data_IF_883255944624
#
_entry.id   IF_883255944624
#
_cell.length_a   1.000
_cell.length_b   1.000
_cell.length_c   1.000
_cell.angle_alpha   90.00
_cell.angle_beta   90.00
_cell.angle_gamma   90.00
#
_symmetry.space_group_name_H-M   'P 1'
#
loop_
_entity.id
_entity.type
_entity.pdbx_description
1 polymer ?
#
# COMPACT_ATOMS: atom_id res chain seq x y z
N UNK A 1 -4.02 19.04 40.88
CA UNK A 1 -3.90 17.86 40.93
C UNK A 1 -4.96 16.51 40.71
N UNK A 2 -5.51 16.05 41.53
CA UNK A 2 -6.78 15.59 41.13
C UNK A 2 -7.56 15.51 40.24
N UNK A 3 -7.57 16.69 39.29
CA UNK A 3 -8.69 17.19 38.79
C UNK A 3 -7.94 16.64 37.18
N UNK A 4 -6.86 17.04 37.59
CA UNK A 4 -6.10 17.44 36.35
C UNK A 4 -5.99 15.90 35.75
N UNK A 5 -5.41 15.06 36.47
CA UNK A 5 -5.70 13.52 36.64
C UNK A 5 -6.69 12.83 36.16
N UNK A 6 -7.81 13.08 36.78
CA UNK A 6 -9.27 12.60 36.58
C UNK A 6 -9.68 13.22 35.24
N UNK A 7 -9.42 14.08 34.72
CA UNK A 7 -9.75 14.92 33.24
C UNK A 7 -8.86 14.19 32.11
N UNK A 8 -7.39 13.93 32.46
CA UNK A 8 -6.97 13.51 31.44
C UNK A 8 -7.41 11.98 31.79
N UNK A 9 -7.72 10.90 32.65
CA UNK A 9 -8.03 9.78 32.24
C UNK A 9 -9.42 10.01 31.35
N UNK A 10 -10.31 10.90 31.83
CA UNK A 10 -11.55 10.47 31.39
C UNK A 10 -11.10 10.91 29.13
N UNK A 11 -10.41 11.97 28.93
CA UNK A 11 -9.82 12.18 27.92
C UNK A 11 -8.80 11.03 26.77
N UNK A 12 -8.39 9.86 27.91
CA UNK A 12 -7.92 9.21 27.22
C UNK A 12 -8.78 8.07 27.03
N UNK A 13 -9.42 7.68 27.95
CA UNK A 13 -10.71 6.75 27.52
C UNK A 13 -11.57 6.73 26.50
N UNK A 14 -12.17 8.41 26.80
CA UNK A 14 -12.31 8.58 25.16
C UNK A 14 -12.03 8.52 24.05
N UNK A 15 -10.55 8.73 24.08
CA UNK A 15 -9.88 7.97 22.51
C UNK A 15 -9.86 7.14 22.40
N UNK A 16 -9.67 6.11 23.74
CA UNK A 16 -9.89 4.25 23.06
C UNK A 16 -10.97 3.86 22.88
N UNK A 17 -12.02 4.67 23.46
CA UNK A 17 -13.54 4.13 22.74
C UNK A 17 -13.69 4.59 21.46
N UNK A 18 -13.30 5.42 21.12
CA UNK A 18 -13.58 6.53 19.66
C UNK A 18 -12.64 5.47 18.76
N UNK A 19 -11.43 4.96 19.16
CA UNK A 19 -10.45 4.16 18.11
C UNK A 19 -11.49 2.79 18.21
N UNK A 20 -12.26 2.29 19.09
CA UNK A 20 -12.74 0.85 19.33
C UNK A 20 -14.02 0.65 18.42
N UNK A 21 -14.72 2.23 18.53
CA UNK A 21 -15.79 2.06 17.30
C UNK A 21 -15.33 2.33 16.02
N UNK A 22 -13.83 3.58 15.69
CA UNK A 22 -13.70 3.17 14.55
C UNK A 22 -13.03 1.90 13.96
N UNK A 23 -12.43 1.57 14.55
CA UNK A 23 -11.88 -0.22 13.98
C UNK A 23 -13.36 -1.25 13.44
N UNK A 24 -14.60 -1.23 15.03
CA UNK A 24 -15.58 -1.98 14.43
C UNK A 24 -16.49 -1.86 13.29
N UNK A 25 -16.51 -0.14 13.54
CA UNK A 25 -17.37 0.46 11.90
C UNK A 25 -16.16 0.79 10.90
N UNK A 26 -15.42 0.68 10.63
CA UNK A 26 -14.59 1.56 9.46
C UNK A 26 -13.62 0.13 9.03
N UNK A 27 -12.71 -0.75 9.63
CA UNK A 27 -11.32 -1.32 9.35
C UNK A 27 -12.17 -2.69 9.45
N UNK A 28 -12.85 -3.46 10.71
CA UNK A 28 -13.61 -4.92 10.65
C UNK A 28 -14.21 -5.62 9.34
N UNK A 29 -15.17 -4.50 8.85
CA UNK A 29 -15.73 -5.18 8.26
C UNK A 29 -14.95 -5.44 6.57
N UNK A 30 -13.72 -5.04 6.50
CA UNK A 30 -12.86 -5.22 5.19
C UNK A 30 -11.59 -6.34 5.78
N UNK A 31 -11.57 -6.69 6.95
CA UNK A 31 -10.16 -7.72 7.16
C UNK A 31 -10.68 -8.81 6.07
N UNK A 32 -11.64 -9.61 6.22
CA UNK A 32 -11.88 -10.66 5.28
C UNK A 32 -11.57 -10.70 3.85
N UNK A 33 -11.24 -9.21 3.12
CA UNK A 33 -11.34 -8.34 1.65
C UNK A 33 -9.56 -8.31 1.70
N UNK A 34 -9.05 -8.10 2.88
CA UNK A 34 -7.65 -7.52 2.78
C UNK A 34 -7.05 -9.04 2.77
N UNK A 35 -7.46 -9.83 3.70
CA UNK A 35 -7.09 -11.29 3.87
C UNK A 35 -6.75 -11.96 2.77
N UNK A 36 -7.93 -11.89 1.56
CA UNK A 36 -8.16 -12.55 0.68
C UNK A 36 -7.14 -12.17 -0.54
N UNK A 37 -7.09 -10.58 -0.52
CA UNK A 37 -5.93 -9.71 -1.55
C UNK A 37 -4.64 -10.12 -0.85
N UNK A 38 -3.95 -10.83 0.55
CA UNK A 38 -2.86 -11.16 0.83
C UNK A 38 -2.87 -12.21 0.37
N UNK A 39 -3.60 -13.29 0.37
CA UNK A 39 -3.46 -14.61 0.03
C UNK A 39 -3.26 -15.14 -1.35
N UNK A 40 -3.54 -13.76 -2.60
CA UNK A 40 -3.80 -13.84 -4.47
C UNK A 40 -1.79 -14.06 -4.57
N UNK A 41 -1.89 -13.01 -3.46
CA UNK A 41 -0.02 -12.96 -3.73
C UNK A 41 1.13 -14.16 -3.04
N UNK A 42 1.89 -14.94 -3.53
CA UNK A 42 2.94 -15.99 -2.99
C UNK A 42 3.99 -15.33 -2.74
N UNK A 43 4.49 -15.56 -1.65
CA UNK A 43 6.01 -15.17 -1.21
C UNK A 43 7.24 -15.98 -1.87
N UNK A 44 6.34 -17.41 -2.82
CA UNK A 44 7.73 -17.72 -3.17
C UNK A 44 7.79 -17.98 -4.68
N UNK A 45 7.30 -17.12 -4.98
CA UNK A 45 7.10 -16.62 -6.66
C UNK A 45 8.83 -15.98 -6.81
N UNK A 46 9.11 -16.20 -7.83
CA UNK A 46 10.77 -15.98 -8.83
C UNK A 46 10.79 -14.20 -8.55
N UNK A 47 10.33 -13.60 -8.40
CA UNK A 47 10.11 -12.03 -8.42
C UNK A 47 9.52 -11.38 -7.29
N UNK A 48 8.65 -12.01 -6.08
CA UNK A 48 8.17 -11.53 -4.90
C UNK A 48 9.83 -10.88 -4.30
N UNK A 49 10.75 -11.18 -4.00
CA UNK A 49 11.98 -10.92 -3.04
C UNK A 49 12.40 -9.67 -4.43
N UNK A 50 12.44 -9.64 -5.02
CA UNK A 50 12.85 -8.10 -6.22
C UNK A 50 12.59 -7.57 -6.45
N UNK A 51 10.92 -7.87 -6.27
CA UNK A 51 9.70 -6.52 -6.48
C UNK A 51 9.34 -5.86 -5.28
N UNK A 52 9.87 -6.66 -4.07
CA UNK A 52 9.89 -6.21 -2.29
C UNK A 52 11.23 -5.22 -2.33
N UNK A 53 12.62 -5.54 -3.07
CA UNK A 53 13.48 -4.64 -2.70
C UNK A 53 13.47 -3.29 -3.25
N UNK A 54 13.08 -3.37 -5.04
CA UNK A 54 12.58 -2.49 -5.60
C UNK A 54 11.67 -1.60 -4.88
N UNK A 55 10.58 -1.65 -4.86
CA UNK A 55 9.81 -1.27 -3.82
C UNK A 55 10.21 -0.18 -2.77
N UNK A 56 11.32 -1.22 -2.08
CA UNK A 56 11.70 -0.43 -0.58
C UNK A 56 12.87 0.54 -0.84
N UNK A 57 13.43 0.37 -2.58
CA UNK A 57 14.43 1.46 -2.36
C UNK A 57 13.43 2.49 -3.06
N UNK A 58 12.36 2.42 -4.05
CA UNK A 58 11.22 3.44 -4.51
C UNK A 58 10.99 4.30 -3.58
N UNK A 59 9.83 3.76 -2.52
CA UNK A 59 9.24 3.93 -1.74
C UNK A 59 9.46 4.26 -0.28
N UNK A 60 10.51 3.39 0.55
CA UNK A 60 10.83 3.09 1.51
C UNK A 60 9.92 1.90 1.91
N UNK A 61 9.91 1.10 3.04
CA UNK A 61 8.77 0.17 4.10
C UNK A 61 7.79 1.26 4.46
N UNK A 62 8.03 2.33 5.10
CA UNK A 62 6.96 3.09 5.24
C UNK A 62 6.30 4.00 4.44
N UNK A 63 6.51 4.47 3.20
CA UNK A 63 6.04 4.35 2.05
C UNK A 63 5.19 3.22 1.45
N UNK A 64 5.17 2.12 1.78
CA UNK A 64 4.73 1.25 1.26
C UNK A 64 3.30 1.02 2.06
N UNK A 65 3.49 0.95 3.16
CA UNK A 65 2.36 1.05 4.14
C UNK A 65 1.44 2.28 4.25
N UNK A 66 1.93 3.67 3.90
CA UNK A 66 1.59 4.81 3.64
C UNK A 66 0.02 4.50 2.57
N UNK A 67 0.96 3.98 1.33
CA UNK A 67 0.31 4.22 -0.28
C UNK A 67 -0.95 3.14 0.16
N UNK A 68 -0.66 1.80 0.94
CA UNK A 68 -1.73 0.95 1.52
C UNK A 68 -2.88 1.41 2.28
N UNK A 69 -2.52 2.16 3.19
CA UNK A 69 -3.60 2.77 4.41
C UNK A 69 -3.73 3.77 3.86
N UNK A 70 -3.60 4.85 2.89
CA UNK A 70 -4.11 5.44 1.93
C UNK A 70 -5.29 5.53 1.02
N UNK A 71 -4.73 4.39 0.32
CA UNK A 71 -5.77 3.55 -0.86
C UNK A 71 -6.41 2.80 -0.31
N UNK A 72 -6.75 1.85 1.08
CA UNK A 72 -7.92 1.95 1.65
C UNK A 72 -8.79 2.82 1.96
N UNK A 73 -8.01 3.76 2.94
CA UNK A 73 -8.68 4.79 2.84
C UNK A 73 -9.82 5.31 2.12
N UNK A 74 -9.33 5.61 0.67
CA UNK A 74 -10.24 5.91 0.10
C UNK A 74 -10.80 5.45 -0.86
N UNK A 75 -10.84 3.95 -1.06
CA UNK A 75 -11.40 3.11 -1.51
C UNK A 75 -13.33 2.84 -0.89
N UNK A 76 -12.59 2.76 0.65
CA UNK A 76 -13.66 2.47 1.65
C UNK A 76 -14.67 3.12 2.59
N UNK A 77 -13.52 4.55 2.86
CA UNK A 77 -14.35 5.84 3.34
C UNK A 77 -15.28 6.13 2.30
N UNK A 78 -16.90 6.39 2.79
CA UNK A 78 -17.69 7.29 2.48
C UNK A 78 -17.52 8.58 1.48
N UNK A 79 -18.27 9.42 0.84
CA UNK A 79 -17.74 10.35 -0.10
C UNK A 79 -18.41 11.90 1.37
N UNK A 80 -18.59 11.38 2.33
CA UNK A 80 -19.32 12.65 3.20
C UNK A 80 -17.69 13.07 4.00
N UNK A 81 -17.00 12.28 4.34
CA UNK A 81 -15.63 12.83 4.96
C UNK A 81 -14.51 12.84 4.31
N UNK A 82 -14.57 13.82 2.81
CA UNK A 82 -13.54 14.41 2.43
C UNK A 82 -12.69 15.39 2.82
N UNK A 83 -13.36 16.15 3.97
CA UNK A 83 -12.30 16.81 4.42
C UNK A 83 -11.49 16.41 5.63
N UNK A 84 -11.96 15.23 6.48
CA UNK A 84 -11.13 14.53 7.24
C UNK A 84 -9.97 13.08 6.54
N UNK A 85 -9.93 13.27 4.86
CA UNK A 85 -9.29 12.27 3.88
C UNK A 85 -7.91 11.87 4.82
N UNK A 86 -7.17 13.09 5.29
CA UNK A 86 -5.99 13.16 6.16
C UNK A 86 -6.07 12.29 7.20
N UNK A 87 -7.12 12.57 8.36
CA UNK A 87 -7.14 11.47 9.64
C UNK A 87 -7.31 10.39 9.14
N UNK A 88 -8.60 9.93 8.33
CA UNK A 88 -8.71 8.55 7.75
C UNK A 88 -7.73 7.84 7.74
N UNK A 89 -7.06 8.31 6.63
CA UNK A 89 -5.43 7.84 6.22
C UNK A 89 -5.04 7.27 6.91
N UNK A 90 -4.01 8.43 8.33
CA UNK A 90 -3.72 7.64 10.02
C UNK A 90 -4.60 6.82 10.47
N UNK A 91 -5.83 6.82 10.36
CA UNK A 91 -6.37 5.58 11.29
C UNK A 91 -6.39 4.59 10.62
N UNK A 92 -6.43 4.59 9.41
CA UNK A 92 -6.15 2.84 8.24
C UNK A 92 -4.62 2.79 8.13
N UNK A 93 -3.67 3.72 8.60
CA UNK A 93 -2.47 3.09 8.59
C UNK A 93 -2.27 2.23 10.03
N UNK A 94 -2.52 3.44 10.95
CA UNK A 94 -2.12 2.75 12.09
C UNK A 94 -3.08 0.89 12.65
N UNK A 95 -4.59 0.68 12.00
CA UNK A 95 -4.27 -0.36 11.73
C UNK A 95 -4.30 -1.34 11.49
N UNK A 96 -4.03 -1.01 9.83
CA UNK A 96 -2.94 -1.87 9.11
C UNK A 96 -1.71 -2.34 9.52
N UNK A 97 -0.93 -1.65 10.54
CA UNK A 97 0.64 -1.81 10.63
C UNK A 97 -0.49 -2.96 12.29
N UNK A 98 -0.98 -2.85 13.10
CA UNK A 98 -1.31 -3.45 14.47
C UNK A 98 -1.94 -4.73 13.69
N UNK A 99 -2.76 -4.94 12.57
CA UNK A 99 -3.15 -6.23 12.10
C UNK A 99 -2.29 -6.80 11.19
N UNK A 100 -1.60 -6.27 10.38
CA UNK A 100 -0.56 -6.85 9.26
C UNK A 100 0.61 -6.72 9.60
N UNK A 101 1.68 -8.04 9.31
CA UNK A 101 3.09 -7.83 9.17
C UNK A 101 3.84 -7.17 7.62
N UNK A 102 4.88 -6.52 8.34
CA UNK A 102 5.03 -5.77 7.13
C UNK A 102 5.36 -6.70 5.21
N UNK A 103 5.64 -7.85 5.90
CA UNK A 103 5.27 -8.74 4.11
C UNK A 103 3.77 -8.96 4.48
N UNK A 104 2.44 -9.06 4.85
CA UNK A 104 1.19 -9.14 4.65
C UNK A 104 0.88 -7.33 4.15
N UNK A 105 1.57 -6.76 4.49
CA UNK A 105 1.84 -5.14 3.87
C UNK A 105 2.48 -4.90 2.89
N UNK A 106 3.24 -5.88 2.31
CA UNK A 106 3.42 -5.52 1.31
C UNK A 106 2.66 -6.42 -0.01
N UNK A 107 1.84 -7.06 0.41
CA UNK A 107 1.27 -8.14 -0.14
C UNK A 107 0.35 -7.54 -0.80
N UNK A 108 -0.52 -6.82 0.15
CA UNK A 108 -1.78 -5.85 0.35
C UNK A 108 -1.24 -4.32 -0.62
N UNK A 109 0.00 -3.83 -1.14
CA UNK A 109 0.57 -3.15 -1.62
C UNK A 109 0.51 -3.83 -3.30
N UNK A 110 0.98 -5.22 -3.49
CA UNK A 110 1.17 -5.82 -4.63
C UNK A 110 -0.52 -5.95 -5.20
N UNK A 111 -1.48 -6.26 -4.20
CA UNK A 111 -2.92 -6.07 -4.90
C UNK A 111 -3.51 -5.00 -5.33
N UNK A 112 -2.83 -3.77 -4.56
CA UNK A 112 -3.26 -2.60 -5.02
C UNK A 112 -2.79 -1.56 -5.96
N UNK A 113 -1.60 -2.55 -6.66
CA UNK A 113 -0.92 -1.73 -8.02
C UNK A 113 -1.70 -1.36 -8.88
N UNK A 114 -1.97 0.29 -9.30
CA UNK A 114 -2.66 0.31 -10.26
C UNK A 114 -2.16 0.21 -11.88
N UNK A 115 -2.86 -0.69 -12.71
CA UNK A 115 -2.34 -0.22 -13.79
C UNK A 115 -3.84 0.56 -14.66
N UNK A 116 -4.46 1.34 -14.85
CA UNK A 116 -5.16 2.35 -15.47
C UNK A 116 -6.80 1.71 -15.82
N UNK A 117 -6.59 0.08 -16.05
CA UNK A 117 -8.01 -0.31 -15.93
C UNK A 117 -8.63 -1.12 -14.69
N UNK A 118 -7.66 -1.42 -13.66
CA UNK A 118 -7.93 -1.81 -11.92
C UNK A 118 -6.52 -1.49 -11.41
N UNK A 119 -6.88 -2.69 -10.09
CA UNK A 119 -5.52 -2.63 -9.42
C UNK A 119 -5.63 -4.02 -9.59
N UNK A 120 -3.89 -4.83 -9.22
CA UNK A 120 -3.11 -5.87 -8.97
C UNK A 120 -1.85 -5.57 -9.74
N UNK A 121 -0.58 -6.29 -8.83
CA UNK A 121 0.67 -6.38 -10.16
C UNK A 121 0.41 -7.40 -11.00
N UNK A 122 0.17 -8.13 -10.72
CA UNK A 122 0.16 -9.53 -12.12
C UNK A 122 -0.93 -9.06 -13.04
N UNK A 123 -2.14 -8.43 -12.96
CA UNK A 123 -2.74 -7.72 -13.77
C UNK A 123 -2.21 -6.66 -14.85
N UNK A 124 -1.43 -5.87 -13.55
CA UNK A 124 -0.08 -4.86 -14.35
C UNK A 124 0.57 -5.40 -14.95
N UNK A 125 1.24 -6.34 -14.81
CA UNK A 125 2.33 -7.24 -15.53
C UNK A 125 1.28 -7.89 -17.13
N UNK A 126 0.27 -8.01 -16.79
CA UNK A 126 -0.44 -8.81 -18.29
C UNK A 126 -0.72 -7.29 -18.98
N UNK A 127 -1.60 -6.59 -18.88
CA UNK A 127 -1.93 -4.79 -18.87
C UNK A 127 -0.74 -4.12 -19.80
N UNK A 128 0.52 -4.03 -19.28
CA UNK A 128 1.17 -3.43 -20.06
C UNK A 128 2.57 -4.34 -20.42
N UNK A 129 2.74 -5.39 -20.66
CA UNK A 129 3.46 -6.23 -21.01
C UNK A 129 3.44 -7.31 -21.91
N UNK A 130 2.13 -7.82 -21.62
CA UNK A 130 1.26 -8.88 -22.33
C UNK A 130 1.69 -10.39 -21.87
N UNK A 131 2.46 -10.18 -20.46
CA UNK A 131 3.42 -11.09 -19.41
C UNK A 131 3.01 -11.61 -18.62
N UNK A 132 3.02 -12.60 -17.79
CA UNK A 132 2.70 -13.04 -16.17
C UNK A 132 3.70 -12.72 -15.87
N UNK A 133 3.47 -12.22 -14.15
CA UNK A 133 4.51 -11.44 -13.43
C UNK A 133 6.19 -11.91 -13.78
N UNK A 134 5.65 -13.31 -13.04
CA UNK A 134 7.10 -13.95 -13.00
C UNK A 134 7.83 -14.32 -14.33
N UNK A 135 7.37 -14.00 -15.45
CA UNK A 135 8.12 -14.03 -16.06
C UNK A 135 8.83 -12.60 -16.53
N UNK A 136 8.73 -11.69 -16.08
CA UNK A 136 9.29 -9.87 -16.00
C UNK A 136 10.80 -9.80 -16.17
N UNK A 137 11.14 -9.57 -16.97
CA UNK A 137 12.72 -8.78 -16.54
C UNK A 137 12.37 -7.35 -15.52
N UNK A 138 13.59 -7.65 -14.67
CA UNK A 138 13.93 -6.60 -13.82
C UNK A 138 13.90 -4.95 -14.67
N UNK A 139 14.26 -4.96 -15.51
CA UNK A 139 13.26 -3.06 -16.20
C UNK A 139 11.79 -3.27 -16.23
N UNK A 140 11.58 -4.03 -16.62
CA UNK A 140 9.80 -4.09 -16.99
C UNK A 140 9.56 -3.77 -15.56
N UNK A 141 9.97 -5.52 -14.42
CA UNK A 141 9.44 -4.96 -12.95
C UNK A 141 9.95 -3.68 -12.36
N UNK A 142 10.69 -2.94 -12.62
CA UNK A 142 11.31 -2.29 -12.21
C UNK A 142 10.01 -0.50 -12.76
N UNK A 143 9.51 -1.06 -13.74
CA UNK A 143 8.44 0.11 -14.48
C UNK A 143 7.36 -0.06 -13.60
N UNK A 144 6.67 -0.98 -13.41
CA UNK A 144 5.73 -1.38 -12.38
C UNK A 144 5.38 -0.67 -10.94
N UNK A 145 6.60 -0.84 -10.36
CA UNK A 145 7.18 -0.55 -9.51
C UNK A 145 7.37 0.91 -9.20
N UNK A 146 7.68 1.90 -9.87
CA UNK A 146 7.80 3.13 -10.49
C UNK A 146 6.37 4.01 -10.66
N UNK A 147 5.98 3.05 -11.49
CA UNK A 147 4.49 3.40 -11.66
C UNK A 147 3.25 3.81 -10.50
N UNK A 148 3.31 2.78 -9.57
CA UNK A 148 2.45 3.20 -8.33
C UNK A 148 2.52 4.38 -7.51
N UNK A 149 3.40 4.91 -7.91
CA UNK A 149 3.48 6.46 -7.04
C UNK A 149 2.57 7.45 -8.02
N UNK A 150 2.62 7.60 -9.03
CA UNK A 150 1.92 8.60 -10.11
C UNK A 150 1.56 7.81 -11.25
N UNK A 151 0.62 7.05 -11.60
CA UNK A 151 0.38 6.16 -12.77
C UNK A 151 0.54 6.44 -14.35
N UNK A 152 -0.26 7.99 -13.76
CA UNK A 152 -0.28 8.85 -15.20
C UNK A 152 0.82 9.50 -15.42
N UNK A 153 2.03 9.55 -14.49
CA UNK A 153 2.75 10.10 -14.95
C UNK A 153 3.95 8.90 -15.41
N UNK A 154 3.79 7.81 -14.98
CA UNK A 154 5.31 6.95 -14.86
C UNK A 154 4.87 5.86 -15.32
N UNK A 155 3.87 6.13 -15.77
CA UNK A 155 3.44 4.69 -17.27
C UNK A 155 4.44 3.92 -17.65
N UNK A 156 4.51 2.38 -17.91
CA UNK A 156 5.59 2.29 -18.80
C UNK A 156 6.03 2.38 -20.01
N UNK A 157 7.24 2.45 -20.31
CA UNK A 157 7.53 2.66 -21.90
C UNK A 157 7.91 4.95 -21.55
N UNK A 158 7.39 5.37 -20.01
CA UNK A 158 7.39 6.41 -20.30
C UNK A 158 8.72 7.31 -20.09
N UNK A 159 9.31 8.32 -21.03
CA UNK A 159 10.44 8.89 -20.68
C UNK A 159 10.64 9.33 -19.20
N UNK A 160 9.44 9.59 -18.29
CA UNK A 160 9.65 9.90 -16.97
C UNK A 160 10.25 8.99 -16.16
N UNK A 161 9.35 7.49 -16.76
CA UNK A 161 9.36 5.95 -16.01
C UNK A 161 11.02 6.09 -15.79
N UNK A 162 11.76 5.98 -17.54
CA UNK A 162 13.27 5.65 -17.48
C UNK A 162 13.88 6.52 -16.44
N UNK A 163 13.58 7.72 -16.43
CA UNK A 163 14.94 8.42 -15.85
C UNK A 163 14.65 8.55 -14.13
N UNK A 164 13.31 8.45 -13.73
CA UNK A 164 12.79 8.16 -12.33
C UNK A 164 13.73 6.65 -12.25
N UNK A 165 13.70 5.66 -12.40
CA UNK A 165 14.01 4.16 -12.72
C UNK A 165 15.94 4.38 -12.61
N UNK A 166 16.00 5.23 -13.71
CA UNK A 166 17.78 5.34 -13.50
C UNK A 166 17.96 6.12 -11.95
N UNK A 167 17.40 7.67 -11.83
CA UNK A 167 17.81 8.60 -10.84
C UNK A 167 17.77 7.30 -9.85
N UNK A 168 17.27 6.77 -9.23
CA UNK A 168 16.76 5.83 -7.59
C UNK A 168 17.35 5.00 -8.37
N UNK A 169 18.08 4.14 -9.37
CA UNK A 169 18.82 3.59 -8.99
C UNK A 169 17.85 1.68 -8.99
N UNK A 170 16.49 2.31 -9.14
CA UNK A 170 15.42 1.19 -9.00
C UNK A 170 15.71 -0.55 -8.92
N UNK A 171 16.48 -0.27 -10.65
CA UNK A 171 16.95 -1.88 -11.19
C UNK A 171 17.71 -2.87 -10.51
N UNK A 172 18.71 -1.96 -9.87
CA UNK A 172 19.82 -2.45 -9.13
C UNK A 172 19.45 -3.30 -8.41
N UNK A 173 17.95 -3.30 -7.67
CA UNK A 173 17.98 -4.30 -6.40
C UNK A 173 17.53 -5.41 -7.39
N UNK A 174 17.00 -5.96 -8.13
CA UNK A 174 16.55 -6.73 -8.82
C UNK A 174 16.88 -8.33 -8.03
N UNK A 175 17.89 -8.16 -8.12
CA UNK A 175 18.86 -9.62 -7.62
C UNK A 175 19.09 -9.52 -5.68
N UNK A 176 19.22 -8.53 -5.14
CA UNK A 176 19.33 -8.02 -3.62
C UNK A 176 18.89 -8.32 -3.02
#
# INVERSE_FOLDING_TARGET
>A
MKFIIRTVAILLALSLIYIGIYFIVEIRPHVSEMDEMIREYETDSLNYSSIKSMAVAEEGIDGIGNYVGHSLAVSNVGSGFRGAWHLLGLHWQLWIRLLYSEDEIFRLWLAMVPYGGGRGMQDAAQFHFENDLDSLNCHQLAQLVVMVRAPSMFKPGSERSVNRIRDHGVVLRCDS
#
